data_IF_626982099794
#
_entry.id   IF_626982099794
#
_cell.length_a   1.000
_cell.length_b   1.000
_cell.length_c   1.000
_cell.angle_alpha   90.00
_cell.angle_beta   90.00
_cell.angle_gamma   90.00
#
_symmetry.space_group_name_H-M   'P 1'
#
loop_
_entity.id
_entity.type
_entity.pdbx_description
1 polymer ?
#
# COMPACT_ATOMS: atom_id res chain seq x y z
N UNK A 1 4.05 -11.30 -37.52
CA UNK A 1 2.44 -10.71 -38.25
C UNK A 1 1.44 -10.26 -37.07
N UNK A 2 2.02 -9.70 -36.06
CA UNK A 2 1.45 -8.97 -34.75
C UNK A 2 2.30 -7.68 -34.42
N UNK A 3 2.75 -7.05 -35.73
CA UNK A 3 3.43 -6.19 -35.34
C UNK A 3 3.01 -4.69 -36.29
N UNK A 4 1.87 -4.63 -36.54
CA UNK A 4 1.47 -3.27 -37.12
C UNK A 4 -0.18 -2.45 -36.80
N UNK A 5 -0.48 -3.16 -35.51
CA UNK A 5 -1.61 -2.09 -35.07
C UNK A 5 -1.43 -2.04 -33.80
N UNK A 6 -0.52 -1.80 -32.82
CA UNK A 6 -0.09 -1.11 -31.75
C UNK A 6 -0.46 0.73 -31.77
N UNK A 7 -1.98 0.86 -32.02
CA UNK A 7 -2.37 2.41 -31.97
C UNK A 7 -1.14 3.00 -31.07
N UNK A 8 -0.68 4.01 -31.15
CA UNK A 8 -0.32 4.42 -30.11
C UNK A 8 -0.70 5.52 -28.88
N UNK A 9 -2.37 5.10 -29.29
CA UNK A 9 -3.74 5.42 -28.50
C UNK A 9 -4.00 4.43 -26.74
N UNK A 10 -3.72 3.17 -27.77
CA UNK A 10 -3.88 2.06 -26.79
C UNK A 10 -2.93 1.92 -25.59
N UNK A 11 -1.66 2.53 -25.95
CA UNK A 11 -0.83 2.26 -24.92
C UNK A 11 -1.01 3.86 -23.56
N UNK A 12 -1.76 4.85 -23.75
CA UNK A 12 -2.23 5.89 -23.15
C UNK A 12 -3.79 6.17 -22.39
N UNK A 13 -4.06 4.93 -22.45
CA UNK A 13 -5.81 4.45 -22.53
C UNK A 13 -5.48 4.40 -20.39
N UNK A 14 -6.09 4.97 -19.84
CA UNK A 14 -6.03 4.68 -18.32
C UNK A 14 -7.35 3.58 -17.92
N UNK A 15 -6.86 2.52 -17.78
CA UNK A 15 -7.44 1.59 -17.01
C UNK A 15 -7.81 1.62 -15.90
N UNK A 16 -8.61 2.68 -15.13
CA UNK A 16 -8.85 2.43 -13.55
C UNK A 16 -9.18 0.89 -13.15
N UNK A 17 -8.07 0.44 -12.83
CA UNK A 17 -8.53 -0.82 -12.04
C UNK A 17 -9.29 -0.40 -10.63
N UNK A 18 -10.68 -0.96 -11.11
CA UNK A 18 -11.37 -0.55 -9.65
C UNK A 18 -10.93 -1.30 -8.58
N UNK A 19 -10.36 -2.19 -8.25
CA UNK A 19 -9.73 -2.83 -7.04
C UNK A 19 -8.39 -1.39 -6.25
N UNK A 20 -7.85 -1.10 -7.16
CA UNK A 20 -6.69 -0.17 -6.79
C UNK A 20 -7.13 1.12 -6.20
N UNK A 21 -8.65 1.63 -7.22
CA UNK A 21 -9.20 2.78 -6.26
C UNK A 21 -9.91 2.28 -5.14
N UNK A 22 -10.74 1.30 -5.33
CA UNK A 22 -11.22 1.00 -3.66
C UNK A 22 -10.62 0.91 -2.88
N UNK A 23 -9.38 0.57 -2.81
CA UNK A 23 -7.81 0.27 -1.94
C UNK A 23 -7.98 1.63 -0.93
N UNK A 24 -7.08 2.77 -2.47
CA UNK A 24 -6.86 3.98 -1.95
C UNK A 24 -8.38 4.74 -1.13
N UNK A 25 -9.21 4.54 -1.68
CA UNK A 25 -10.58 5.21 -1.28
C UNK A 25 -10.69 4.69 0.10
N UNK A 26 -10.78 3.29 0.27
CA UNK A 26 -10.81 2.96 1.61
C UNK A 26 -9.84 2.81 2.74
N UNK A 27 -8.31 3.52 2.38
CA UNK A 27 -7.43 3.51 3.43
C UNK A 27 -7.34 4.89 3.38
N UNK A 28 -7.72 6.13 2.38
CA UNK A 28 -8.30 7.54 3.21
C UNK A 28 -9.54 7.61 4.04
N UNK A 29 -10.32 6.94 3.36
CA UNK A 29 -11.62 6.77 4.62
C UNK A 29 -11.71 6.67 5.79
N UNK A 30 -10.55 5.16 6.08
CA UNK A 30 -10.46 4.78 7.24
C UNK A 30 -9.27 5.85 8.13
N UNK A 31 -8.36 6.36 7.44
CA UNK A 31 -7.53 7.23 8.19
C UNK A 31 -7.92 8.48 8.95
N UNK A 32 -9.40 9.07 7.97
CA UNK A 32 -10.00 9.81 7.84
C UNK A 32 -11.21 9.76 9.12
N UNK A 33 -11.96 8.50 9.42
CA UNK A 33 -12.59 8.33 10.29
C UNK A 33 -12.01 7.66 11.55
N UNK A 34 -10.75 7.01 11.82
CA UNK A 34 -9.63 7.09 12.73
C UNK A 34 -9.25 8.54 13.51
N UNK A 35 -8.96 9.32 12.66
CA UNK A 35 -8.66 10.77 12.96
C UNK A 35 -9.53 11.39 13.61
N UNK A 36 -11.06 11.53 12.84
CA UNK A 36 -12.27 12.63 13.48
C UNK A 36 -12.72 11.65 14.21
N UNK A 37 -13.39 10.20 13.85
CA UNK A 37 -14.40 9.47 14.91
C UNK A 37 -14.18 8.91 16.20
N UNK A 38 -12.80 7.69 15.94
CA UNK A 38 -12.18 7.16 16.63
C UNK A 38 -11.11 7.76 17.25
N UNK A 39 -10.86 8.97 17.57
CA UNK A 39 -9.70 9.69 17.99
C UNK A 39 -10.16 9.33 19.56
N UNK A 40 -9.73 8.58 20.60
CA UNK A 40 -10.08 8.66 21.90
C UNK A 40 -9.52 10.02 22.31
N UNK A 41 -10.44 10.08 23.46
CA UNK A 41 -10.19 11.17 24.21
C UNK A 41 -9.12 11.18 25.34
N UNK A 42 -7.77 10.41 25.40
CA UNK A 42 -7.55 10.51 26.72
C UNK A 42 -5.94 11.42 26.71
N UNK A 43 -5.75 12.05 27.79
CA UNK A 43 -5.04 13.13 27.41
C UNK A 43 -3.81 12.84 26.64
N UNK A 44 -3.36 12.11 26.72
CA UNK A 44 -1.73 11.19 25.70
C UNK A 44 -2.06 11.42 24.07
N UNK A 45 -2.95 11.87 23.31
CA UNK A 45 -3.75 11.69 22.21
C UNK A 45 -3.09 13.07 21.52
N UNK A 46 -2.03 12.96 21.15
CA UNK A 46 -0.92 14.07 20.95
C UNK A 46 -2.15 14.80 19.49
N UNK A 47 -2.02 15.68 18.92
CA UNK A 47 -2.74 16.56 17.89
C UNK A 47 -1.87 15.56 16.85
N UNK A 48 -2.85 15.45 15.81
CA UNK A 48 -2.17 14.75 14.23
C UNK A 48 -1.34 15.92 13.29
N UNK A 49 -0.21 15.96 13.16
CA UNK A 49 0.46 17.25 12.61
C UNK A 49 -0.08 16.89 11.30
N UNK A 50 0.35 18.03 10.36
CA UNK A 50 -0.06 18.11 8.85
C UNK A 50 1.08 17.11 8.45
N UNK A 51 2.21 17.07 8.32
CA UNK A 51 3.37 15.99 7.71
C UNK A 51 2.78 14.75 7.80
N UNK A 52 2.42 14.82 8.74
CA UNK A 52 1.61 12.75 9.21
C UNK A 52 0.53 12.58 8.26
N UNK A 53 -0.29 13.58 7.91
CA UNK A 53 -1.53 13.51 6.72
C UNK A 53 -0.84 13.30 5.81
N UNK A 54 -0.06 14.52 5.69
CA UNK A 54 1.12 14.44 4.26
C UNK A 54 1.61 13.22 3.89
N UNK A 55 2.54 12.79 4.79
CA UNK A 55 2.60 11.04 4.40
C UNK A 55 2.05 10.11 4.44
N UNK A 56 0.72 10.31 5.21
CA UNK A 56 -0.40 9.09 4.39
C UNK A 56 -0.82 9.38 3.42
N UNK A 57 -1.56 10.72 2.77
CA UNK A 57 -1.86 10.84 1.97
C UNK A 57 -0.47 10.72 0.28
N UNK A 58 0.67 10.89 0.85
CA UNK A 58 1.23 10.40 -0.01
C UNK A 58 1.55 8.77 -0.35
N UNK A 59 1.70 8.12 0.81
CA UNK A 59 1.86 6.89 0.43
C UNK A 59 0.85 6.15 -0.42
N UNK A 60 -0.40 6.65 0.15
CA UNK A 60 -1.59 6.16 -0.47
C UNK A 60 -1.91 7.04 -2.20
N UNK A 61 -0.96 7.83 -2.55
CA UNK A 61 -0.51 8.33 -3.87
C UNK A 61 0.29 7.38 -4.45
N UNK A 62 1.21 6.83 -3.82
CA UNK A 62 1.98 6.02 -4.72
C UNK A 62 1.37 4.53 -4.66
N UNK A 63 0.82 4.43 -3.98
CA UNK A 63 -0.43 2.88 -4.29
C UNK A 63 -1.22 3.07 -5.56
N UNK A 64 -1.79 4.17 -5.56
CA UNK A 64 -2.60 4.80 -6.29
C UNK A 64 -1.75 4.75 -7.97
N UNK A 65 -0.35 5.52 -7.86
CA UNK A 65 0.74 5.63 -9.03
C UNK A 65 1.37 4.18 -9.78
N UNK A 66 1.04 3.48 -8.25
CA UNK A 66 1.73 1.85 -8.93
C UNK A 66 0.83 0.93 -9.10
N UNK A 67 -0.69 0.99 -8.94
CA UNK A 67 -1.98 0.10 -8.92
C UNK A 67 -2.92 0.89 -10.00
N UNK A 68 -3.25 1.89 -10.39
CA UNK A 68 -3.87 2.67 -11.04
C UNK A 68 -3.14 3.24 -12.47
N UNK A 69 -1.89 3.09 -12.77
CA UNK A 69 -1.21 3.19 -13.54
C UNK A 69 -0.91 2.34 -15.05
N UNK A 70 -1.37 3.16 -16.19
CA UNK A 70 -1.59 2.44 -17.22
C UNK A 70 -0.36 1.04 -17.07
N UNK A 71 0.47 1.52 -16.40
CA UNK A 71 2.10 0.34 -15.99
C UNK A 71 1.07 -0.75 -15.66
N UNK A 72 0.35 -1.41 -15.31
CA UNK A 72 -0.27 -2.75 -15.25
C UNK A 72 -0.50 -3.10 -16.48
N UNK A 73 -1.30 -2.94 -17.45
CA UNK A 73 -1.29 -3.59 -18.64
C UNK A 73 0.02 -3.24 -19.23
N UNK A 74 1.04 -2.40 -19.34
CA UNK A 74 2.34 -2.94 -19.91
C UNK A 74 3.22 -3.59 -19.46
N UNK A 75 3.10 -3.75 -18.29
CA UNK A 75 3.88 -4.80 -16.85
C UNK A 75 3.66 -6.35 -17.45
N UNK A 76 2.23 -6.37 -17.93
CA UNK A 76 1.80 -7.86 -18.32
C UNK A 76 2.34 -8.41 -19.37
N UNK A 77 2.22 -7.24 -20.43
CA UNK A 77 2.73 -7.54 -21.51
C UNK A 77 4.05 -7.01 -22.28
N UNK A 78 4.87 -6.56 -21.76
CA UNK A 78 6.03 -5.56 -22.34
C UNK A 78 7.44 -5.16 -21.76
N UNK A 79 7.30 -5.29 -20.16
CA UNK A 79 8.82 -5.14 -19.74
C UNK A 79 9.16 -5.25 -18.16
N UNK A 80 9.54 -6.76 -17.92
CA UNK A 80 9.92 -7.47 -16.61
C UNK A 80 10.54 -6.05 -15.67
N UNK A 81 10.97 -5.10 -15.79
CA UNK A 81 11.44 -3.70 -15.46
C UNK A 81 10.04 -2.75 -14.79
N UNK A 82 9.41 -2.97 -15.70
CA UNK A 82 8.24 -2.00 -14.67
C UNK A 82 7.79 -3.04 -14.38
N UNK A 83 7.67 -4.14 -14.13
CA UNK A 83 6.80 -5.54 -12.86
C UNK A 83 7.86 -4.98 -11.27
N UNK A 84 9.24 -5.15 -11.79
CA UNK A 84 10.23 -4.75 -10.60
C UNK A 84 10.02 -4.06 -10.23
N UNK A 85 9.65 -2.56 -10.79
CA UNK A 85 9.39 -1.07 -10.12
C UNK A 85 8.14 -1.38 -9.52
N UNK A 86 7.53 -1.58 -9.81
CA UNK A 86 5.91 -1.37 -9.29
C UNK A 86 5.98 -2.68 -8.18
N UNK A 87 6.65 -3.30 -7.82
CA UNK A 87 6.57 -4.22 -6.26
C UNK A 87 7.90 -3.43 -5.69
N UNK A 88 8.66 -2.94 -6.41
CA UNK A 88 9.49 -2.09 -5.05
C UNK A 88 8.35 -1.06 -4.27
N UNK A 89 7.90 -0.20 -5.10
CA UNK A 89 6.93 1.12 -4.63
C UNK A 89 6.05 0.16 -3.59
N UNK A 90 5.14 -1.00 -3.91
CA UNK A 90 4.70 -1.64 -2.87
C UNK A 90 5.27 -1.82 -1.61
N UNK A 91 6.23 -2.28 -1.91
CA UNK A 91 6.75 -3.00 -0.73
C UNK A 91 8.01 -2.01 0.26
N UNK A 92 8.79 -1.22 -0.88
CA UNK A 92 9.67 -0.07 -0.02
C UNK A 92 9.03 1.29 -0.13
N UNK A 93 8.60 1.86 -0.75
CA UNK A 93 8.20 3.09 -0.85
C UNK A 93 6.57 3.32 -0.12
N UNK A 94 5.74 2.50 -0.51
CA UNK A 94 3.95 2.74 -0.21
C UNK A 94 4.02 2.74 1.44
N UNK A 95 4.74 1.84 1.87
CA UNK A 95 4.48 0.92 3.66
C UNK A 95 5.11 1.84 4.14
N UNK A 96 6.70 2.70 4.43
CA UNK A 96 7.26 3.45 5.24
C UNK A 96 6.35 4.72 4.80
N UNK A 97 6.19 5.16 4.05
CA UNK A 97 5.48 6.30 3.84
C UNK A 97 4.16 6.23 4.64
N UNK A 98 3.32 5.46 4.19
CA UNK A 98 1.76 4.68 4.94
C UNK A 98 2.38 4.85 6.34
N UNK A 99 3.19 4.27 7.28
CA UNK A 99 3.81 4.09 8.65
C UNK A 99 3.78 5.48 8.96
N UNK A 100 4.61 6.01 8.63
CA UNK A 100 5.27 7.73 8.70
C UNK A 100 3.97 8.67 9.05
N UNK A 101 2.86 8.52 8.16
CA UNK A 101 2.30 9.01 7.90
C UNK A 101 0.80 8.62 9.52
N UNK A 102 1.00 7.69 10.11
CA UNK A 102 0.13 6.69 10.89
C UNK A 102 0.76 7.56 12.71
N UNK A 103 -0.14 8.30 13.22
CA UNK A 103 0.29 8.88 14.75
C UNK A 103 0.61 8.20 15.96
N UNK A 104 1.18 7.90 16.54
CA UNK A 104 1.27 7.38 17.81
C UNK A 104 0.47 6.36 18.38
N UNK A 105 -0.23 7.20 18.97
CA UNK A 105 -1.69 7.05 19.63
C UNK A 105 -2.29 6.07 18.12
N UNK A 106 -2.43 5.86 16.99
CA UNK A 106 -3.51 5.00 16.38
C UNK A 106 -3.09 4.18 16.39
N UNK A 107 -0.82 4.00 16.06
CA UNK A 107 -0.54 3.06 16.01
C UNK A 107 -0.90 1.76 17.23
N UNK A 108 -0.46 2.50 18.50
CA UNK A 108 -0.74 1.77 19.77
C UNK A 108 -2.44 1.81 19.95
N UNK A 109 -3.31 2.37 19.64
CA UNK A 109 -5.12 1.94 19.57
C UNK A 109 -4.51 1.19 19.06
N UNK A 110 -4.34 0.19 17.84
CA UNK A 110 -4.62 -0.74 17.17
C UNK A 110 -3.34 -1.94 17.27
N UNK A 111 -2.64 -2.03 18.32
CA UNK A 111 -1.59 -2.72 18.57
C UNK A 111 -1.87 -2.95 20.21
N UNK A 112 -2.78 -2.47 20.99
CA UNK A 112 -3.04 -2.54 22.24
C UNK A 112 -4.67 -3.74 22.20
N UNK A 113 -5.20 -3.21 21.44
CA UNK A 113 -6.38 -4.47 21.16
C UNK A 113 -6.20 -5.81 22.05
N UNK A 114 -7.00 -6.46 22.83
CA UNK A 114 -6.00 -7.51 23.33
C UNK A 114 -6.11 -8.63 22.90
N UNK A 115 -6.38 -9.22 21.57
CA UNK A 115 -6.41 -10.35 20.41
C UNK A 115 -5.08 -9.52 19.31
N UNK A 116 -5.24 -8.38 19.41
CA UNK A 116 -3.94 -7.71 17.96
C UNK A 116 -2.55 -8.08 18.10
N UNK A 117 -2.51 -7.40 19.73
CA UNK A 117 -0.84 -7.74 20.18
C UNK A 117 -0.20 -8.99 19.85
N UNK A 118 -0.80 -10.16 20.57
CA UNK A 118 -0.10 -10.94 20.00
C UNK A 118 0.28 -11.71 18.70
N UNK A 119 -1.12 -11.36 18.11
CA UNK A 119 -0.96 -11.85 16.40
C UNK A 119 0.55 -10.58 15.72
N UNK A 120 0.17 -9.86 16.12
CA UNK A 120 1.21 -8.74 15.70
C UNK A 120 2.54 -9.20 16.09
N UNK A 121 2.93 -9.25 17.30
CA UNK A 121 4.10 -10.20 17.75
C UNK A 121 4.61 -11.23 16.58
N UNK A 122 3.90 -12.50 16.21
CA UNK A 122 4.24 -13.53 15.46
C UNK A 122 4.58 -12.62 13.90
N UNK A 123 3.82 -11.91 13.62
CA UNK A 123 3.27 -11.51 12.30
C UNK A 123 4.68 -10.14 12.03
N UNK A 124 4.80 -9.39 12.99
CA UNK A 124 5.73 -8.28 12.74
C UNK A 124 7.31 -8.57 13.63
N UNK A 125 7.37 -10.60 13.49
CA UNK A 125 8.65 -11.03 14.01
C UNK A 125 9.66 -11.05 12.31
N UNK A 126 10.76 -10.21 12.58
CA UNK A 126 11.40 -10.13 11.27
C UNK A 126 11.76 -11.38 10.51
N UNK A 127 12.27 -12.62 12.03
CA UNK A 127 12.06 -14.01 10.57
C UNK A 127 10.67 -14.70 10.08
N UNK A 128 9.43 -14.63 10.48
CA UNK A 128 8.51 -14.52 10.79
C UNK A 128 7.94 -14.02 9.28
N UNK A 129 8.32 -12.16 8.83
CA UNK A 129 8.48 -11.63 7.90
C UNK A 129 9.13 -12.61 6.57
N UNK A 130 10.37 -12.38 7.07
CA UNK A 130 10.95 -13.06 5.90
C UNK A 130 10.86 -14.11 5.27
N UNK A 131 10.49 -15.25 6.49
CA UNK A 131 10.17 -17.04 5.99
C UNK A 131 9.28 -16.77 5.14
N UNK A 132 7.68 -15.44 5.24
CA UNK A 132 6.62 -15.65 4.57
C UNK A 132 6.74 -14.95 3.53
N UNK A 133 7.62 -13.96 3.37
CA UNK A 133 8.02 -13.53 1.78
C UNK A 133 8.73 -14.02 1.22
N UNK A 134 9.93 -14.94 2.02
CA UNK A 134 10.44 -15.99 0.71
C UNK A 134 9.78 -17.27 0.29
N UNK A 135 8.49 -17.74 1.13
CA UNK A 135 7.46 -18.79 1.07
C UNK A 135 6.52 -17.94 -0.33
N UNK A 136 5.87 -17.06 0.04
CA UNK A 136 5.55 -15.66 -1.17
C UNK A 136 6.17 -16.19 -2.55
N UNK A 137 6.87 -15.88 -2.70
CA UNK A 137 7.92 -15.83 -3.52
C UNK A 137 8.49 -17.63 -4.44
N UNK A 138 8.62 -18.29 -3.81
CA UNK A 138 8.75 -19.29 -3.91
C UNK A 138 7.49 -19.78 -4.83
N UNK A 139 6.08 -19.67 -4.11
CA UNK A 139 4.78 -20.01 -4.45
C UNK A 139 4.43 -19.46 -5.87
N UNK A 140 4.59 -18.00 -6.12
CA UNK A 140 4.29 -17.17 -7.20
C UNK A 140 5.48 -17.65 -8.50
N UNK A 141 6.70 -18.24 -8.04
CA UNK A 141 7.54 -19.04 -9.61
C UNK A 141 7.83 -20.25 -9.54
N UNK A 142 6.92 -21.40 -8.60
CA UNK A 142 6.86 -22.50 -9.03
C UNK A 142 6.32 -22.60 -10.40
N UNK A 143 7.26 -23.40 -11.31
CA UNK A 143 6.44 -23.60 -12.71
C UNK A 143 4.93 -24.41 -12.72
#
# INVERSE_FOLDING_TARGET
MILLHANGQELLTWHLHPEAFIVCVVLLASYWYAIKVWRPRPPDAGPVSQRQVIFFCLGVLTLFIAGASPIHDISEEHLLSMHTVQLLLFAFVAPPLLLAGIPTWLFQALLIRRGVLPVAKIVLNPLVAIFAFNMTLVIIHLP
#
